data_IF_037506443101
#
_entry.id   IF_037506443101
#
_cell.length_a   1.000
_cell.length_b   1.000
_cell.length_c   1.000
_cell.angle_alpha   90.00
_cell.angle_beta   90.00
_cell.angle_gamma   90.00
#
_symmetry.space_group_name_H-M   'P 1'
#
loop_
_entity.id
_entity.type
_entity.pdbx_description
1 polymer ?
#
# COMPACT_ATOMS: atom_id res chain seq x y z
N UNK A 1 -1.01 28.48 -7.37
CA UNK A 1 -0.37 27.76 -6.60
C UNK A 1 -1.25 26.48 -6.66
N UNK A 2 -1.32 25.47 -7.11
CA UNK A 2 -2.47 24.44 -7.01
C UNK A 2 -1.34 22.68 -6.10
N UNK A 3 -1.48 22.85 -5.22
CA UNK A 3 -0.72 21.68 -4.39
C UNK A 3 -2.02 20.97 -4.46
N UNK A 4 -2.20 19.98 -5.63
CA UNK A 4 -3.39 19.29 -5.53
C UNK A 4 -2.90 18.01 -4.38
N UNK A 5 -2.94 18.12 -2.85
CA UNK A 5 -2.37 17.22 -2.11
C UNK A 5 -3.54 15.80 -2.29
N UNK A 6 -3.29 15.09 -3.22
CA UNK A 6 -3.52 13.85 -3.06
C UNK A 6 -2.83 13.46 -1.85
N UNK A 7 -3.13 12.50 -1.30
CA UNK A 7 -3.04 11.86 0.00
C UNK A 7 -3.18 10.39 -0.20
N UNK A 8 -1.99 10.02 -0.42
CA UNK A 8 -1.67 8.53 -0.79
C UNK A 8 -2.11 8.32 1.08
N UNK A 9 -2.93 7.06 0.57
CA UNK A 9 -3.55 6.25 2.19
C UNK A 9 -2.83 4.81 1.95
N UNK A 10 -1.65 4.31 2.41
CA UNK A 10 -0.89 2.91 2.20
C UNK A 10 -1.74 1.64 3.26
N UNK A 11 -2.76 1.02 3.00
CA UNK A 11 -3.16 -0.09 4.01
C UNK A 11 -2.02 -1.32 3.84
N UNK A 12 -1.66 -1.63 5.02
CA UNK A 12 -0.60 -2.50 4.96
C UNK A 12 -1.30 -3.91 6.04
N UNK A 13 -2.40 -3.93 6.26
CA UNK A 13 -3.32 -4.60 6.87
C UNK A 13 -2.57 -5.87 6.72
N UNK A 14 -1.83 -6.58 7.32
CA UNK A 14 -1.30 -8.46 6.68
C UNK A 14 -2.82 -9.01 7.01
N UNK A 15 -2.94 -9.75 6.04
CA UNK A 15 -4.20 -10.79 5.79
C UNK A 15 -3.41 -12.22 6.39
N UNK A 16 -3.74 -13.14 7.43
CA UNK A 16 -3.43 -14.06 8.21
C UNK A 16 -4.09 -14.91 7.58
N UNK A 17 -3.48 -16.04 6.50
CA UNK A 17 -3.77 -16.83 5.87
C UNK A 17 -3.48 -18.65 6.11
N UNK A 18 -4.11 -19.48 6.38
CA UNK A 18 -3.47 -20.60 6.84
C UNK A 18 -2.29 -20.97 7.89
N UNK A 19 -1.85 -19.46 8.64
CA UNK A 19 -0.46 -19.71 9.23
C UNK A 19 0.12 -18.63 8.90
N UNK A 20 0.60 -18.43 7.94
CA UNK A 20 1.27 -16.92 7.53
C UNK A 20 0.64 -16.21 7.43
N UNK A 21 1.41 -14.97 6.82
CA UNK A 21 0.93 -13.33 7.14
C UNK A 21 1.42 -13.32 5.69
N UNK A 22 0.33 -12.72 4.79
CA UNK A 22 0.58 -12.60 3.44
C UNK A 22 0.72 -10.73 3.77
N UNK A 23 1.82 -10.45 3.17
CA UNK A 23 1.86 -9.09 2.99
C UNK A 23 1.15 -8.56 1.69
N UNK A 24 0.77 -7.62 2.01
CA UNK A 24 -0.86 -6.86 1.55
C UNK A 24 -0.62 -5.14 2.12
N UNK A 25 -0.56 -4.53 0.35
CA UNK A 25 -0.53 -3.32 0.26
C UNK A 25 -1.45 -2.49 -0.37
N UNK A 26 -2.04 -2.13 0.20
CA UNK A 26 -3.48 -1.42 -1.03
C UNK A 26 -3.19 0.07 -0.70
N UNK A 27 -2.85 1.11 -2.13
CA UNK A 27 -2.54 2.23 -2.33
C UNK A 27 -3.46 2.86 -2.66
N UNK A 28 -4.26 3.27 -2.09
CA UNK A 28 -5.50 4.30 -2.12
C UNK A 28 -5.19 5.83 -2.23
N UNK A 29 -5.79 6.66 -3.05
CA UNK A 29 -5.70 7.62 -3.12
C UNK A 29 -7.12 8.79 -2.64
N UNK A 30 -6.15 9.79 -2.18
CA UNK A 30 -8.04 10.55 -1.65
C UNK A 30 -7.56 11.58 -2.34
N UNK A 31 -8.42 11.83 -3.44
CA UNK A 31 -8.69 13.28 -4.02
C UNK A 31 -8.76 14.82 -3.05
N UNK A 32 -8.44 15.93 -3.42
CA UNK A 32 -8.70 17.03 -2.58
C UNK A 32 -10.10 17.32 -2.36
N UNK A 33 -11.25 16.71 -3.45
CA UNK A 33 -11.73 16.84 -3.26
C UNK A 33 -12.59 16.05 -2.04
N UNK A 34 -12.00 15.15 -1.59
CA UNK A 34 -12.56 14.13 -0.73
C UNK A 34 -12.88 12.52 -1.30
N UNK A 35 -12.75 12.83 -2.66
CA UNK A 35 -13.00 11.37 -3.21
C UNK A 35 -11.92 10.50 -3.05
N UNK A 36 -12.24 8.95 -2.63
CA UNK A 36 -11.53 8.63 -2.38
C UNK A 36 -11.31 7.00 -3.68
N UNK A 37 -10.23 7.04 -4.38
CA UNK A 37 -10.23 6.16 -5.33
C UNK A 37 -8.93 5.11 -5.13
N UNK A 38 -9.82 3.84 -5.22
CA UNK A 38 -8.61 3.24 -5.32
C UNK A 38 -7.53 3.16 -6.73
N UNK A 39 -6.06 3.53 -6.42
CA UNK A 39 -5.42 3.87 -7.43
C UNK A 39 -4.38 2.69 -7.69
N UNK A 40 -3.79 1.94 -6.87
CA UNK A 40 -3.54 0.41 -7.30
C UNK A 40 -4.45 -0.58 -6.03
N UNK A 41 -5.09 -1.62 -6.51
CA UNK A 41 -4.99 -2.78 -5.24
C UNK A 41 -3.87 -3.46 -5.74
N UNK A 42 -3.03 -3.84 -5.06
CA UNK A 42 -2.27 -4.79 -5.23
C UNK A 42 -2.32 -5.56 -4.25
N UNK A 43 -2.79 -6.51 -4.30
CA UNK A 43 -3.24 -8.02 -3.90
C UNK A 43 -2.55 -8.41 -2.64
N UNK A 44 -2.36 -9.25 -3.19
CA UNK A 44 -1.31 -10.80 -1.94
C UNK A 44 0.24 -10.25 -3.06
N UNK A 45 0.82 -9.83 -2.06
CA UNK A 45 2.15 -9.62 -2.52
C UNK A 45 3.12 -10.52 -2.23
N UNK A 46 3.27 -11.12 -1.37
CA UNK A 46 3.99 -12.24 -0.82
C UNK A 46 3.68 -13.04 0.54
N UNK A 47 3.46 -13.92 0.59
CA UNK A 47 3.28 -14.93 2.40
C UNK A 47 4.72 -14.89 2.75
N UNK A 48 4.75 -14.40 4.30
CA UNK A 48 5.97 -14.12 5.07
C UNK A 48 5.66 -15.25 6.45
N UNK A 49 6.45 -15.98 7.04
CA UNK A 49 6.32 -16.43 8.06
C UNK A 49 5.89 -15.41 9.29
N UNK A 50 6.23 -14.63 9.21
CA UNK A 50 6.39 -13.30 10.49
C UNK A 50 6.29 -11.91 9.56
N UNK A 51 5.43 -11.25 10.52
CA UNK A 51 4.68 -10.36 10.51
C UNK A 51 5.11 -8.92 10.13
N UNK A 52 6.70 -9.17 10.73
CA UNK A 52 7.29 -7.53 10.64
C UNK A 52 7.70 -7.97 9.30
N UNK A 53 8.22 -9.09 8.86
CA UNK A 53 9.00 -9.55 7.31
C UNK A 53 7.63 -9.09 6.34
N UNK A 54 6.37 -9.05 6.75
CA UNK A 54 5.67 -8.78 5.80
C UNK A 54 5.17 -7.21 5.30
N UNK A 55 5.39 -6.63 6.82
CA UNK A 55 5.22 -5.31 6.86
C UNK A 55 6.13 -4.06 6.28
N UNK A 56 7.14 -4.67 6.50
CA UNK A 56 8.71 -4.26 6.40
C UNK A 56 8.73 -4.10 4.73
N UNK A 57 8.34 -5.57 3.71
CA UNK A 57 8.58 -5.64 1.92
C UNK A 57 6.87 -4.80 1.87
N UNK A 58 6.05 -4.46 2.54
CA UNK A 58 4.65 -4.12 1.97
C UNK A 58 4.96 -2.44 2.13
N UNK A 59 5.52 -2.03 2.84
CA UNK A 59 6.45 -0.64 3.07
C UNK A 59 7.11 -0.46 1.78
N UNK A 60 8.21 -1.21 2.10
CA UNK A 60 9.35 -0.61 0.79
C UNK A 60 8.41 -1.11 -0.63
N UNK A 61 7.73 -1.99 -1.12
CA UNK A 61 7.27 -2.28 -2.03
C UNK A 61 6.04 -0.71 -2.34
N UNK A 62 5.44 -0.23 -1.71
CA UNK A 62 4.72 0.72 -2.00
C UNK A 62 4.90 2.15 -1.68
N UNK A 63 6.79 2.32 -1.12
CA UNK A 63 7.86 3.12 -1.33
C UNK A 63 7.89 3.11 -2.56
N UNK A 64 8.63 2.30 -2.54
CA UNK A 64 9.41 1.95 -4.54
C UNK A 64 7.98 2.21 -5.47
N UNK A 65 6.81 2.02 -5.19
CA UNK A 65 5.91 2.11 -6.16
C UNK A 65 5.43 3.81 -6.32
N UNK A 66 5.46 4.37 -5.46
CA UNK A 66 5.47 5.48 -5.27
C UNK A 66 6.24 6.44 -6.06
N UNK A 67 7.46 5.86 -5.98
CA UNK A 67 8.39 6.73 -6.41
C UNK A 67 8.90 6.77 -8.08
N UNK A 68 8.09 5.04 -7.81
CA UNK A 68 8.36 4.61 -9.95
C UNK A 68 7.29 5.75 -10.59
N UNK A 69 6.21 6.56 -9.79
CA UNK A 69 4.60 6.84 -10.32
C UNK A 69 4.95 8.43 -10.61
N UNK A 70 5.62 8.93 -9.17
CA UNK A 70 5.63 10.52 -8.85
C UNK A 70 6.62 11.10 -8.93
N UNK A 71 7.98 10.10 -8.94
CA UNK A 71 9.45 10.25 -9.01
C UNK A 71 9.86 10.87 -10.36
#
# INVERSE_FOLDING_TARGET
>A
MRCNSTRFVIDLTPRRANGEYMAHAHISANHADGNKYIVHPSGDLAGFDLREDSITYARNWAQAWLDARFG
#
